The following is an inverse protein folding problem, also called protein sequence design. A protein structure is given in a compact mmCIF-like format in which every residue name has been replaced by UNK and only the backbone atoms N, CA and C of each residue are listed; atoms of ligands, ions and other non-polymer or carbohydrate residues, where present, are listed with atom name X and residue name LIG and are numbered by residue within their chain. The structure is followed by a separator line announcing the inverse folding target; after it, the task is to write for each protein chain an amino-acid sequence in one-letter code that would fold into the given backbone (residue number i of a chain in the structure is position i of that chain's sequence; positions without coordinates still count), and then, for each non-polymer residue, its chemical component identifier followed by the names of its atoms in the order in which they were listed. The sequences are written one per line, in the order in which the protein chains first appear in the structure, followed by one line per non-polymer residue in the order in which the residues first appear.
data_IF_668633572560
#
_entry.id   IF_668633572560
#
_cell.length_a   1.000
_cell.length_b   1.000
_cell.length_c   1.000
_cell.angle_alpha   90.00
_cell.angle_beta   90.00
_cell.angle_gamma   90.00
#
_symmetry.space_group_name_H-M   'P 1'
#
loop_
_entity.id
_entity.type
_entity.pdbx_description
1 polymer ?
#
# COMPACT_ATOMS: atom_id res chain seq x y z
N UNK A 1 21.87 12.52 -33.67
CA UNK A 1 23.36 12.28 -34.14
C UNK A 1 23.04 11.18 -35.28
N UNK A 2 23.29 11.53 -36.73
CA UNK A 2 23.41 10.55 -37.98
C UNK A 2 24.79 10.39 -38.21
N UNK A 3 24.48 9.05 -38.54
CA UNK A 3 25.45 8.63 -38.91
C UNK A 3 25.72 8.68 -40.37
N UNK A 4 27.00 9.25 -41.29
CA UNK A 4 26.82 10.24 -43.09
C UNK A 4 26.99 9.21 -43.44
N UNK A 5 27.71 7.90 -43.86
CA UNK A 5 27.78 6.54 -44.42
C UNK A 5 26.25 5.96 -44.88
N UNK A 6 25.95 5.76 -43.74
CA UNK A 6 24.65 5.11 -43.45
C UNK A 6 23.57 5.32 -42.81
N UNK A 7 23.51 6.59 -43.10
CA UNK A 7 22.45 7.42 -42.59
C UNK A 7 21.49 6.87 -41.39
N UNK A 8 22.29 5.88 -40.59
CA UNK A 8 21.64 5.53 -39.19
C UNK A 8 21.73 6.76 -37.95
N UNK A 9 20.46 6.77 -37.20
CA UNK A 9 20.76 7.79 -36.16
C UNK A 9 21.01 7.12 -35.35
N UNK A 10 21.46 7.61 -34.38
CA UNK A 10 22.26 7.42 -32.83
C UNK A 10 20.90 7.13 -31.89
N UNK A 11 20.66 5.73 -31.49
CA UNK A 11 19.00 5.73 -30.48
C UNK A 11 19.55 4.80 -29.18
N UNK A 12 19.49 5.15 -27.65
CA UNK A 12 19.68 4.15 -26.72
C UNK A 12 17.96 3.00 -27.10
N UNK A 13 18.79 1.79 -27.55
CA UNK A 13 17.58 0.80 -27.10
C UNK A 13 16.55 0.60 -26.30
N UNK A 14 16.83 0.95 -24.96
CA UNK A 14 16.52 0.67 -23.73
C UNK A 14 16.80 -0.71 -22.97
N UNK A 15 17.21 -1.64 -23.65
CA UNK A 15 17.24 -2.97 -22.91
C UNK A 15 18.95 -2.96 -22.28
N UNK A 16 19.22 -3.55 -21.01
CA UNK A 16 20.23 -3.19 -20.19
C UNK A 16 21.27 -4.56 -21.15
N UNK A 17 22.19 -4.41 -21.08
CA UNK A 17 23.24 -4.97 -21.86
C UNK A 17 23.53 -6.24 -20.87
N UNK A 18 24.22 -7.20 -21.00
CA UNK A 18 24.60 -8.45 -20.41
C UNK A 18 25.45 -8.36 -19.26
N UNK A 19 25.76 -9.43 -18.42
CA UNK A 19 26.91 -9.03 -17.12
C UNK A 19 28.07 -8.74 -17.70
N UNK A 20 28.92 -9.11 -19.08
CA UNK A 20 29.99 -8.43 -19.79
C UNK A 20 29.92 -6.78 -20.00
N UNK A 21 28.77 -6.43 -19.77
CA UNK A 21 28.46 -4.77 -20.34
C UNK A 21 27.85 -4.33 -19.02
N UNK A 22 28.26 -5.07 -17.74
CA UNK A 22 27.66 -4.29 -16.35
C UNK A 22 26.57 -3.88 -16.34
N UNK A 23 25.46 -4.33 -16.96
CA UNK A 23 23.90 -4.40 -17.17
C UNK A 23 23.75 -2.63 -17.48
N UNK A 24 24.75 -2.28 -18.26
CA UNK A 24 24.86 -0.51 -18.72
C UNK A 24 23.70 -0.87 -20.15
N UNK A 25 23.08 0.67 -20.51
CA UNK A 25 21.99 0.59 -21.38
C UNK A 25 22.93 0.56 -23.26
N UNK A 26 22.10 -0.23 -23.72
CA UNK A 26 22.67 -0.75 -25.15
C UNK A 26 22.28 0.36 -26.38
N UNK A 27 23.30 0.99 -26.81
CA UNK A 27 23.47 1.94 -27.54
C UNK A 27 22.95 1.85 -29.10
N UNK A 28 22.62 2.05 -30.26
CA UNK A 28 22.23 1.16 -31.58
C UNK A 28 22.25 2.38 -32.62
N UNK A 29 22.54 2.03 -33.97
CA UNK A 29 22.14 2.72 -35.01
C UNK A 29 20.99 1.89 -35.74
N UNK A 30 20.05 3.05 -35.80
CA UNK A 30 18.35 2.75 -36.54
C UNK A 30 18.35 3.38 -37.59
N UNK A 31 18.67 2.83 -38.47
CA UNK A 31 18.02 3.24 -40.33
C UNK A 31 16.81 3.57 -40.88
N UNK A 32 15.91 3.02 -39.95
CA UNK A 32 14.13 3.21 -40.31
C UNK A 32 13.42 3.77 -39.39
N UNK A 33 13.74 4.98 -39.66
CA UNK A 33 13.25 5.78 -38.80
C UNK A 33 11.49 6.44 -38.88
N UNK A 34 10.42 5.67 -38.16
CA UNK A 34 9.12 6.17 -38.48
C UNK A 34 8.87 7.52 -37.33
N UNK A 35 9.42 8.40 -37.07
CA UNK A 35 8.74 9.75 -36.21
C UNK A 35 9.73 9.84 -35.09
N UNK A 36 9.89 10.73 -34.61
CA UNK A 36 10.15 11.53 -33.35
C UNK A 36 9.94 11.01 -32.36
N UNK A 37 11.62 10.16 -31.20
CA UNK A 37 11.44 9.67 -29.98
C UNK A 37 12.51 10.25 -29.42
N UNK A 38 12.08 10.39 -28.05
CA UNK A 38 12.63 10.65 -27.36
C UNK A 38 14.58 10.16 -26.59
N UNK A 39 14.62 9.13 -27.20
CA UNK A 39 15.57 8.32 -26.65
C UNK A 39 16.54 8.95 -28.39
N UNK A 40 16.49 9.36 -28.89
CA UNK A 40 17.21 9.56 -30.17
C UNK A 40 17.78 11.00 -30.02
N UNK A 41 17.69 11.78 -29.00
CA UNK A 41 17.90 13.28 -28.55
C UNK A 41 18.83 12.82 -27.50
N UNK A 42 19.95 13.58 -27.80
CA UNK A 42 21.39 13.52 -27.15
C UNK A 42 21.81 14.90 -26.82
N UNK A 43 21.98 15.50 -25.45
CA UNK A 43 22.60 16.52 -25.03
C UNK A 43 24.23 16.60 -24.29
N UNK A 44 25.23 17.55 -24.84
CA UNK A 44 26.06 16.99 -24.09
C UNK A 44 26.11 18.42 -22.72
N UNK A 45 26.17 16.80 -21.66
CA UNK A 45 25.72 17.57 -20.20
C UNK A 45 27.74 18.42 -19.71
N UNK A 46 28.65 17.82 -20.62
CA UNK A 46 30.04 18.54 -19.93
C UNK A 46 30.64 18.21 -21.18
N UNK A 47 30.82 19.70 -20.93
CA UNK A 47 32.37 19.59 -22.35
C UNK A 47 33.08 20.23 -21.86
N UNK A 48 34.63 19.72 -21.22
CA UNK A 48 36.13 19.96 -20.99
C UNK A 48 36.69 19.81 -21.90
N UNK A 49 37.35 21.27 -22.11
CA UNK A 49 38.85 22.03 -23.29
C UNK A 49 39.73 22.00 -22.76
N UNK A 50 40.95 21.68 -22.18
CA UNK A 50 42.30 22.43 -21.85
C UNK A 50 42.56 22.97 -22.71
N UNK A 51 42.78 24.48 -22.43
CA UNK A 51 42.87 25.97 -23.00
C UNK A 51 44.62 25.84 -22.59
N UNK A 52 45.42 25.33 -21.83
CA UNK A 52 46.77 25.25 -21.51
C UNK A 52 47.63 24.61 -22.07
N UNK A 53 48.59 24.76 -22.70
CA UNK A 53 49.75 24.16 -23.52
C UNK A 53 50.54 22.89 -22.61
N UNK A 54 50.67 23.23 -21.35
CA UNK A 54 51.53 22.56 -20.87
C UNK A 54 50.53 21.27 -20.56
N UNK A 55 50.75 20.07 -20.24
CA UNK A 55 50.35 18.62 -20.48
C UNK A 55 50.01 18.88 -18.68
N UNK A 56 50.69 19.09 -17.53
CA UNK A 56 50.50 19.07 -15.98
C UNK A 56 49.59 20.23 -16.02
N UNK A 57 49.39 20.75 -16.76
CA UNK A 57 48.29 21.92 -16.18
C UNK A 57 47.05 21.33 -17.01
N UNK A 58 46.59 20.93 -18.05
CA UNK A 58 45.69 20.11 -18.63
C UNK A 58 44.68 19.12 -17.86
N UNK A 59 45.81 18.32 -17.26
CA UNK A 59 45.96 17.21 -16.27
C UNK A 59 45.08 17.74 -14.96
N UNK A 60 45.55 18.69 -14.99
CA UNK A 60 44.93 19.75 -13.40
C UNK A 60 43.04 20.40 -14.13
N UNK A 61 43.04 20.46 -14.80
CA UNK A 61 41.81 20.95 -15.68
C UNK A 61 40.76 20.10 -15.73
N UNK A 62 41.58 19.27 -16.23
CA UNK A 62 40.06 18.15 -16.30
C UNK A 62 40.06 16.97 -15.07
N UNK A 63 41.14 17.48 -14.07
CA UNK A 63 40.52 17.38 -12.58
C UNK A 63 39.98 18.20 -11.72
N UNK A 64 39.92 18.98 -12.38
CA UNK A 64 38.73 20.58 -11.78
C UNK A 64 37.34 20.35 -11.27
N UNK A 65 36.59 20.32 -10.55
CA UNK A 65 34.93 20.62 -10.19
C UNK A 65 34.76 21.25 -11.88
N UNK A 66 33.65 20.77 -12.34
CA UNK A 66 33.48 21.66 -13.67
C UNK A 66 31.90 22.54 -12.86
N UNK A 67 32.05 23.89 -13.35
CA UNK A 67 30.93 25.03 -12.93
C UNK A 67 30.32 24.26 -14.19
N UNK A 68 29.23 23.48 -13.46
CA UNK A 68 27.75 23.40 -14.26
C UNK A 68 27.18 24.94 -13.86
N UNK A 69 26.73 25.39 -14.63
CA UNK A 69 25.44 26.37 -14.84
C UNK A 69 24.04 25.43 -13.99
N UNK A 70 24.02 25.35 -12.71
CA UNK A 70 22.73 24.04 -12.02
C UNK A 70 21.54 25.61 -12.45
N UNK A 71 21.77 26.38 -12.55
CA UNK A 71 20.48 27.21 -13.09
C UNK A 71 19.91 27.46 -14.69
N UNK A 72 19.27 26.38 -14.74
CA UNK A 72 18.39 25.87 -16.03
C UNK A 72 17.38 26.25 -15.04
N UNK A 73 16.64 27.79 -15.33
CA UNK A 73 15.72 28.22 -15.00
C UNK A 73 14.62 27.43 -15.07
N UNK A 74 14.19 26.39 -14.53
CA UNK A 74 13.25 25.69 -14.88
C UNK A 74 12.17 26.08 -13.66
N UNK A 75 10.68 26.27 -14.14
CA UNK A 75 9.99 26.98 -13.16
C UNK A 75 9.37 25.77 -12.31
N UNK A 76 8.99 26.14 -11.02
CA UNK A 76 8.37 24.88 -10.42
C UNK A 76 7.42 24.29 -10.87
N UNK A 77 6.78 24.87 -11.65
CA UNK A 77 5.22 23.77 -12.74
C UNK A 77 5.63 22.88 -13.16
N UNK A 78 7.06 23.55 -14.10
CA UNK A 78 7.99 22.05 -15.08
C UNK A 78 8.25 21.11 -13.85
N UNK A 79 9.36 21.56 -12.90
CA UNK A 79 9.73 20.43 -11.82
C UNK A 79 8.74 19.62 -11.70
N UNK A 80 7.84 20.07 -11.25
CA UNK A 80 6.43 19.33 -10.20
C UNK A 80 5.79 18.84 -11.37
N UNK A 81 5.32 18.55 -12.29
CA UNK A 81 5.28 17.72 -13.75
C UNK A 81 5.52 16.88 -13.94
N UNK A 82 7.37 17.51 -14.31
CA UNK A 82 8.43 16.64 -14.28
C UNK A 82 8.19 15.27 -13.62
N UNK A 83 8.43 15.71 -12.47
CA UNK A 83 9.00 14.42 -11.05
C UNK A 83 7.17 13.62 -11.11
N UNK A 84 5.79 14.11 -11.08
CA UNK A 84 4.63 13.61 -11.10
C UNK A 84 4.81 12.56 -12.31
N UNK A 85 4.88 13.07 -13.23
CA UNK A 85 5.15 11.84 -14.64
C UNK A 85 5.92 10.86 -13.96
N UNK A 86 7.14 11.40 -13.77
CA UNK A 86 8.48 10.09 -12.96
C UNK A 86 7.66 9.13 -12.04
N UNK A 87 6.85 9.68 -11.48
CA UNK A 87 6.14 9.03 -10.02
C UNK A 87 5.53 8.04 -10.72
N UNK A 88 4.62 8.36 -11.82
CA UNK A 88 3.55 8.02 -12.36
C UNK A 88 4.01 6.91 -13.49
N UNK A 89 4.93 6.56 -14.03
CA UNK A 89 5.97 6.00 -15.41
C UNK A 89 6.89 4.76 -14.64
N UNK A 90 7.64 5.26 -13.33
CA UNK A 90 8.42 4.77 -12.81
C UNK A 90 7.74 3.16 -12.10
N UNK A 91 8.46 2.34 -13.50
CA UNK A 91 8.36 1.17 -12.87
C UNK A 91 9.05 0.33 -11.60
N UNK A 92 8.55 -0.15 -11.06
CA UNK A 92 8.81 -1.23 -9.81
C UNK A 92 9.39 -2.15 -10.25
N UNK A 93 10.49 -2.83 -10.57
CA UNK A 93 11.08 -3.81 -10.28
C UNK A 93 10.37 -4.78 -9.42
N UNK A 94 9.68 -5.77 -10.62
CA UNK A 94 8.95 -6.69 -9.72
C UNK A 94 9.15 -7.75 -9.44
N UNK A 95 10.39 -7.75 -8.42
CA UNK A 95 10.46 -8.60 -7.36
C UNK A 95 9.72 -9.13 -6.58
N UNK A 96 9.25 -9.95 -6.14
CA UNK A 96 8.11 -10.86 -5.47
C UNK A 96 8.71 -10.62 -3.91
N UNK A 97 8.14 -9.72 -3.27
CA UNK A 97 8.88 -9.85 -1.99
C UNK A 97 8.10 -10.93 -0.93
N UNK A 98 8.75 -11.75 0.01
CA UNK A 98 8.62 -12.96 0.40
C UNK A 98 7.26 -11.92 1.30
N UNK A 99 6.95 -11.05 1.79
CA UNK A 99 5.72 -10.92 2.13
C UNK A 99 4.62 -9.91 1.63
N UNK A 100 4.66 -10.20 0.66
CA UNK A 100 3.68 -9.83 -0.45
C UNK A 100 2.30 -10.51 -0.27
N UNK A 101 1.18 -9.98 -0.49
CA UNK A 101 0.29 -10.16 -0.12
C UNK A 101 -1.08 -9.91 -1.14
N UNK A 102 -2.06 -10.41 -1.55
CA UNK A 102 -3.21 -10.36 -2.25
C UNK A 102 -4.55 -9.39 -1.46
N UNK A 103 -4.87 -8.72 -2.29
CA UNK A 103 -6.07 -7.93 -1.75
C UNK A 103 -7.42 -9.01 -1.13
N UNK A 104 -7.57 -10.24 -1.40
CA UNK A 104 -8.43 -11.09 -0.92
C UNK A 104 -7.62 -11.57 0.61
N UNK A 105 -6.50 -11.74 0.58
CA UNK A 105 -5.84 -12.38 1.67
C UNK A 105 -6.05 -11.35 3.28
N UNK A 106 -6.10 -9.74 2.16
CA UNK A 106 -6.50 -9.24 3.80
C UNK A 106 -7.75 -8.64 4.52
N UNK A 107 -8.90 -9.43 3.67
CA UNK A 107 -10.23 -9.03 4.07
C UNK A 107 -10.02 -10.31 5.44
N UNK A 108 -9.79 -11.20 5.05
CA UNK A 108 -9.39 -12.48 6.09
C UNK A 108 -8.38 -12.47 7.43
N UNK A 109 -7.61 -11.35 6.86
CA UNK A 109 -6.34 -11.33 7.78
C UNK A 109 -5.85 -12.74 7.60
N UNK A 110 -4.92 -12.90 6.67
CA UNK A 110 -4.32 -14.25 6.20
C UNK A 110 -2.83 -13.64 6.43
N UNK A 111 -2.63 -12.82 6.00
CA UNK A 111 -1.14 -12.47 5.96
C UNK A 111 -1.08 -11.39 7.15
N UNK A 112 0.63 -11.55 7.61
CA UNK A 112 0.90 -10.91 8.41
C UNK A 112 2.70 -10.43 7.60
N UNK A 113 3.22 -9.58 8.58
CA UNK A 113 4.87 -8.89 8.11
C UNK A 113 5.38 -8.79 9.08
N UNK A 114 6.32 -9.30 8.88
CA UNK A 114 7.82 -9.35 10.07
C UNK A 114 8.29 -8.07 9.57
N UNK A 115 8.72 -6.79 10.33
CA UNK A 115 9.32 -5.88 10.51
C UNK A 115 10.46 -5.90 11.11
N UNK A 116 10.74 -6.84 12.38
CA UNK A 116 12.01 -7.11 13.14
C UNK A 116 11.84 -8.02 13.92
N UNK A 117 13.34 -8.62 13.59
CA UNK A 117 13.75 -9.71 14.69
C UNK A 117 14.88 -9.53 15.33
N UNK A 118 14.93 -9.55 16.53
CA UNK A 118 15.79 -9.36 17.58
C UNK A 118 17.55 -9.97 16.87
N UNK A 119 18.39 -9.55 16.81
CA UNK A 119 19.54 -10.96 16.35
C UNK A 119 20.15 -11.83 17.44
N UNK A 120 19.92 -11.24 18.22
CA UNK A 120 20.44 -12.08 20.04
C UNK A 120 19.28 -12.96 20.77
N UNK A 121 18.06 -12.06 20.72
CA UNK A 121 17.03 -12.47 21.74
C UNK A 121 15.76 -13.21 20.51
N UNK A 122 14.68 -13.62 20.98
CA UNK A 122 13.68 -14.03 19.70
C UNK A 122 12.69 -13.05 19.99
N UNK A 123 13.24 -11.98 20.24
CA UNK A 123 12.18 -11.07 20.38
C UNK A 123 12.12 -9.83 18.79
N UNK A 124 10.42 -10.17 18.08
CA UNK A 124 10.24 -9.42 16.80
C UNK A 124 8.87 -8.82 16.92
N UNK A 125 8.63 -8.12 15.95
CA UNK A 125 8.01 -6.99 15.58
C UNK A 125 7.64 -7.04 14.42
N UNK A 126 6.12 -7.25 14.06
CA UNK A 126 4.93 -7.77 13.36
C UNK A 126 3.54 -6.91 13.26
N UNK A 127 3.61 -6.89 11.80
CA UNK A 127 2.55 -5.96 11.55
C UNK A 127 1.03 -7.12 11.38
N UNK A 128 0.24 -6.99 12.15
CA UNK A 128 -0.94 -8.13 12.74
C UNK A 128 -1.97 -7.70 13.15
N UNK A 129 -3.09 -7.76 12.61
CA UNK A 129 -4.51 -7.08 12.86
C UNK A 129 -4.75 -8.00 14.21
N UNK A 130 -5.67 -7.35 14.90
CA UNK A 130 -6.51 -7.61 16.10
C UNK A 130 -7.58 -8.57 15.59
N UNK A 131 -7.53 -9.27 15.56
CA UNK A 131 -8.41 -10.58 14.49
C UNK A 131 -10.05 -10.88 15.23
N UNK A 132 -10.58 -10.20 16.37
CA UNK A 132 -11.64 -9.79 17.06
C UNK A 132 -12.17 -8.43 16.48
N UNK A 133 -11.67 -7.26 15.98
CA UNK A 133 -11.53 -5.88 15.64
C UNK A 133 -12.16 -6.34 13.96
N UNK A 134 -10.78 -7.15 13.40
CA UNK A 134 -10.81 -7.41 11.90
C UNK A 134 -12.49 -7.77 11.56
N UNK A 135 -12.16 -9.17 12.59
CA UNK A 135 -13.67 -10.34 11.74
C UNK A 135 -15.01 -9.35 12.44
N UNK A 136 -14.93 -8.56 13.32
CA UNK A 136 -16.19 -7.79 13.42
C UNK A 136 -16.26 -6.84 12.98
N UNK A 137 -15.50 -6.17 12.31
CA UNK A 137 -15.48 -5.03 11.16
C UNK A 137 -16.00 -5.20 9.97
N UNK A 138 -15.66 -6.29 9.42
CA UNK A 138 -15.65 -7.42 8.48
C UNK A 138 -17.46 -7.85 8.15
N UNK A 139 -17.47 -8.25 9.51
CA UNK A 139 -19.19 -8.59 9.40
C UNK A 139 -19.89 -7.29 9.93
N UNK A 140 -19.56 -6.50 10.61
CA UNK A 140 -20.87 -5.27 10.58
C UNK A 140 -20.94 -4.67 9.16
N UNK A 141 -19.95 -4.74 8.44
CA UNK A 141 -19.85 -4.61 7.11
C UNK A 141 -21.14 -5.20 6.03
N UNK A 142 -21.12 -6.67 6.35
CA UNK A 142 -21.95 -7.47 5.79
C UNK A 142 -23.04 -7.02 6.49
N UNK A 143 -23.44 -6.97 7.62
CA UNK A 143 -24.89 -6.68 8.55
C UNK A 143 -25.11 -5.73 7.88
N UNK A 144 -24.54 -4.66 7.82
CA UNK A 144 -24.97 -2.96 7.27
C UNK A 144 -25.22 -3.48 5.69
N UNK A 145 -24.96 -3.81 4.74
CA UNK A 145 -25.56 -4.49 3.46
C UNK A 145 -26.35 -5.42 3.15
N UNK A 146 -26.52 -5.84 4.40
CA UNK A 146 -28.04 -6.89 4.01
C UNK A 146 -28.81 -6.31 4.58
N UNK A 147 -28.86 -4.96 5.49
CA UNK A 147 -29.56 -4.58 6.49
C UNK A 147 -30.43 -3.42 5.38
N UNK A 148 -29.45 -2.52 4.93
CA UNK A 148 -29.48 -1.88 3.67
C UNK A 148 -30.36 -2.29 2.41
N UNK A 149 -29.89 -3.34 2.07
CA UNK A 149 -30.77 -4.13 0.84
C UNK A 149 -32.41 -4.27 1.49
N UNK A 150 -32.14 -4.97 2.62
CA UNK A 150 -33.19 -5.54 2.80
C UNK A 150 -34.45 -3.65 3.02
N UNK A 151 -33.87 -2.55 3.84
CA UNK A 151 -34.80 -1.00 4.14
C UNK A 151 -34.92 -1.01 2.70
N UNK A 152 -33.74 -0.78 1.47
CA UNK A 152 -34.28 -0.42 0.16
C UNK A 152 -35.51 -0.98 -0.42
N UNK A 153 -35.66 -2.49 0.21
CA UNK A 153 -36.71 -3.39 -0.72
C UNK A 153 -38.02 -3.06 -0.02
N UNK A 154 -37.91 -2.94 1.47
CA UNK A 154 -39.59 -2.33 1.82
C UNK A 154 -39.74 -1.21 1.99
N UNK A 155 -38.83 -0.65 1.68
CA UNK A 155 -39.10 1.00 1.05
C UNK A 155 -39.99 1.49 -0.25
N UNK A 156 -38.95 0.31 -0.99
CA UNK A 156 -39.93 0.25 -2.35
C UNK A 156 -41.27 -0.54 -2.41
N UNK A 157 -41.26 -1.19 -1.49
CA UNK A 157 -42.71 -1.84 -1.37
C UNK A 157 -44.13 -0.98 -0.63
N UNK A 158 -43.64 0.24 -0.26
CA UNK A 158 -44.07 1.27 0.72
C UNK A 158 -44.29 1.30 2.23
N UNK A 159 -43.43 0.49 2.71
CA UNK A 159 -43.23 0.13 3.80
C UNK A 159 -42.09 0.65 4.78
N UNK A 160 -41.94 1.99 5.32
CA UNK A 160 -40.89 2.62 5.86
C UNK A 160 -41.27 2.33 7.39
N UNK A 161 -40.16 1.36 7.69
CA UNK A 161 -39.55 1.31 9.08
C UNK A 161 -38.75 2.49 9.79
N UNK A 162 -38.16 3.19 9.20
CA UNK A 162 -37.02 4.06 10.02
C UNK A 162 -38.13 5.19 9.62
N UNK A 163 -38.32 6.13 10.01
CA UNK A 163 -37.76 8.04 10.45
C UNK A 163 -37.49 8.23 8.95
N UNK A 164 -37.44 9.51 7.85
CA UNK A 164 -36.95 10.00 6.92
C UNK A 164 -35.29 10.54 7.08
N UNK A 165 -35.89 10.89 8.71
CA UNK A 165 -34.37 11.40 8.98
C UNK A 165 -33.00 10.66 9.53
N UNK A 166 -33.72 9.55 10.24
CA UNK A 166 -32.94 8.56 10.57
C UNK A 166 -32.70 7.79 9.54
N UNK A 167 -33.71 7.51 8.49
CA UNK A 167 -32.70 6.65 6.83
C UNK A 167 -32.13 7.65 6.59
N UNK A 168 -31.99 8.85 6.44
CA UNK A 168 -30.99 9.70 5.54
C UNK A 168 -29.41 9.79 6.19
N UNK A 169 -29.87 9.50 7.81
CA UNK A 169 -28.23 9.35 8.81
C UNK A 169 -28.07 8.08 8.22
N UNK A 170 -28.83 6.77 8.13
CA UNK A 170 -28.24 5.09 8.13
C UNK A 170 -27.59 5.30 6.54
N UNK A 171 -27.86 6.00 5.17
CA UNK A 171 -27.47 6.42 3.83
C UNK A 171 -26.20 7.05 4.13
N UNK A 172 -26.23 8.18 4.51
CA UNK A 172 -24.66 8.55 4.78
C UNK A 172 -23.74 8.12 5.35
N UNK A 173 -24.35 7.82 6.80
CA UNK A 173 -23.25 6.81 7.41
C UNK A 173 -22.70 5.51 6.56
N UNK A 174 -23.29 5.08 5.61
CA UNK A 174 -22.75 4.00 5.06
C UNK A 174 -22.08 4.13 3.60
N UNK A 175 -22.68 4.82 3.11
CA UNK A 175 -22.49 5.79 2.04
C UNK A 175 -20.91 6.01 2.07
N UNK A 176 -20.46 7.09 3.60
CA UNK A 176 -19.31 7.49 3.50
C UNK A 176 -18.34 6.21 3.66
N UNK A 177 -18.61 5.52 4.75
CA UNK A 177 -17.99 4.29 5.22
C UNK A 177 -17.81 3.13 4.09
N UNK A 178 -18.62 2.37 3.71
CA UNK A 178 -18.92 1.64 2.67
C UNK A 178 -18.22 1.88 1.37
N UNK A 179 -18.35 3.33 0.69
CA UNK A 179 -17.96 4.39 0.06
C UNK A 179 -16.29 4.62 0.30
N UNK A 180 -16.26 4.96 1.39
CA UNK A 180 -14.81 5.16 2.32
C UNK A 180 -13.90 3.45 1.44
N UNK A 181 -14.55 2.72 2.55
CA UNK A 181 -14.04 1.09 2.02
C UNK A 181 -13.57 0.76 0.82
N UNK A 182 -14.14 1.09 -0.11
CA UNK A 182 -14.04 1.00 -1.80
C UNK A 182 -13.45 1.45 -2.53
N UNK A 183 -13.00 2.91 -1.76
CA UNK A 183 -12.30 3.85 -3.00
C UNK A 183 -10.96 3.27 -2.32
N UNK A 184 -10.64 2.91 -0.83
CA UNK A 184 -9.26 2.56 0.24
C UNK A 184 -9.05 1.13 -0.24
N UNK A 185 -10.15 0.27 -1.33
CA UNK A 185 -9.75 -0.96 -1.48
C UNK A 185 -10.22 -1.46 -2.85
N UNK A 186 -10.96 -1.27 -3.42
CA UNK A 186 -11.07 -1.61 -4.78
C UNK A 186 -9.81 -1.72 -5.97
N UNK A 187 -9.15 -0.19 -5.71
CA UNK A 187 -7.96 -0.13 -6.64
C UNK A 187 -6.76 -1.05 -6.64
N UNK A 188 -6.40 -1.43 -5.35
CA UNK A 188 -5.54 -2.29 -5.15
C UNK A 188 -6.01 -3.81 -5.91
N UNK A 189 -7.32 -3.84 -6.51
CA UNK A 189 -7.18 -4.92 -7.31
C UNK A 189 -7.06 -4.60 -8.85
N UNK A 190 -6.84 -3.80 -9.19
CA UNK A 190 -6.51 -2.93 -10.43
C UNK A 190 -4.53 -2.89 -10.43
N UNK A 191 -4.14 -2.73 -9.62
CA UNK A 191 -2.36 -3.05 -9.78
C UNK A 191 -1.78 -3.82 -9.24
N UNK A 192 -0.99 -4.03 -10.71
CA UNK A 192 0.16 -4.62 -11.17
C UNK A 192 1.46 -4.51 -9.70
N UNK A 193 1.45 -3.91 -9.17
CA UNK A 193 2.62 -3.99 -8.28
C UNK A 193 2.56 -5.12 -6.63
N UNK A 194 3.62 -4.81 -6.22
CA UNK A 194 4.03 -5.29 -4.94
C UNK A 194 3.13 -4.66 -3.79
N UNK A 195 2.29 -5.47 -3.54
CA UNK A 195 0.87 -4.81 -2.46
C UNK A 195 1.20 -6.09 -0.90
N UNK A 196 1.16 -4.84 0.41
CA UNK A 196 1.52 -5.12 1.77
C UNK A 196 0.21 -5.02 2.08
N UNK A 197 -0.09 -5.94 3.19
CA UNK A 197 -1.24 -5.69 4.40
C UNK A 197 -1.69 -4.42 4.96
N UNK A 198 -0.51 -3.60 4.77
CA UNK A 198 -1.14 -2.45 5.26
C UNK A 198 -1.44 -1.47 4.70
N UNK A 199 -1.61 -1.41 3.43
CA UNK A 199 -2.29 -0.72 2.24
C UNK A 199 -4.24 -1.25 2.85
N UNK A 200 -3.94 -1.96 3.52
CA UNK A 200 -5.61 -2.15 3.60
C UNK A 200 -5.59 -1.03 4.82
N UNK A 201 -5.34 -0.74 5.63
CA UNK A 201 -5.48 -0.22 7.20
C UNK A 201 -6.17 0.84 7.07
N UNK A 202 -5.99 1.66 5.41
CA UNK A 202 -7.29 3.11 5.51
C UNK A 202 -8.46 2.31 5.32
N UNK A 203 -8.81 1.60 4.14
CA UNK A 203 -10.07 0.47 3.93
C UNK A 203 -10.77 -0.04 5.52
N UNK A 204 -9.92 -0.73 6.54
CA UNK A 204 -10.23 -1.02 7.40
C UNK A 204 -10.89 0.10 8.56
N UNK A 205 -9.83 0.70 8.41
CA UNK A 205 -11.04 2.46 9.17
C UNK A 205 -11.77 2.49 9.00
N UNK A 206 -12.73 2.42 7.37
CA UNK A 206 -14.03 2.98 7.51
C UNK A 206 -14.85 1.61 7.64
N UNK A 207 -14.60 0.39 7.94
CA UNK A 207 -14.99 -0.86 8.78
C UNK A 207 -15.50 -0.37 9.84
N UNK A 208 -14.09 -0.13 10.73
CA UNK A 208 -14.44 0.31 12.20
C UNK A 208 -15.01 1.26 12.27
N UNK A 209 -15.24 2.39 11.94
CA UNK A 209 -15.97 3.45 12.00
C UNK A 209 -17.85 3.42 11.49
N UNK A 210 -17.63 1.95 10.74
CA UNK A 210 -19.29 1.55 10.64
C UNK A 210 -19.69 0.99 11.49
N UNK A 211 -19.00 -0.36 12.45
CA UNK A 211 -18.93 -0.51 13.96
C UNK A 211 -20.22 -0.21 14.23
N UNK A 212 -19.84 0.90 15.13
CA UNK A 212 -20.71 1.01 16.26
C UNK A 212 -22.28 1.38 15.60
N UNK A 213 -22.00 2.06 14.13
CA UNK A 213 -23.40 2.76 13.45
C UNK A 213 -23.91 0.77 13.50
N UNK A 214 -23.92 0.75 12.95
CA UNK A 214 -24.19 -1.10 12.84
C UNK A 214 -24.98 -1.34 14.38
N UNK A 215 -24.16 -1.43 15.54
CA UNK A 215 -24.68 -1.67 16.73
C UNK A 215 -25.81 -0.74 17.61
N UNK A 216 -25.46 0.53 17.14
CA UNK A 216 -26.78 1.28 17.93
C UNK A 216 -27.88 0.78 17.00
N UNK A 217 -27.81 0.88 15.77
CA UNK A 217 -28.92 0.36 14.95
C UNK A 217 -29.61 -1.10 15.51
N UNK A 218 -28.74 -2.33 15.75
CA UNK A 218 -29.29 -3.06 15.85
C UNK A 218 -30.05 -3.01 17.44
N UNK A 219 -29.81 -2.49 18.57
CA UNK A 219 -30.29 -1.88 19.77
C UNK A 219 -30.60 -1.29 20.11
N UNK A 220 -31.14 0.01 18.81
CA UNK A 220 -32.71 0.33 19.03
C UNK A 220 -33.55 0.07 18.17
N UNK A 221 -33.26 -1.14 17.00
CA UNK A 221 -34.18 -1.44 16.40
C UNK A 221 -34.36 -2.69 16.38
N UNK A 222 -33.66 -3.41 16.43
CA UNK A 222 -33.61 -5.37 16.54
C UNK A 222 -34.07 -5.80 18.02
N UNK A 223 -33.61 -5.04 19.25
CA UNK A 223 -33.66 -4.99 20.43
C UNK A 223 -34.80 -4.71 21.16
N UNK A 224 -35.90 -5.26 20.85
CA UNK A 224 -37.82 -4.37 20.99
C UNK A 224 -37.44 -4.34 22.66
N UNK A 225 -37.49 -5.47 23.29
CA UNK A 225 -37.35 -6.14 25.20
C UNK A 225 -36.38 -4.97 26.02
N UNK A 226 -36.63 -4.34 27.17
CA UNK A 226 -35.22 -4.56 28.17
C UNK A 226 -34.21 -5.29 28.37
N UNK A 227 -35.23 -6.49 28.44
CA UNK A 227 -34.21 -7.80 28.34
C UNK A 227 -33.03 -7.91 27.21
N UNK A 228 -33.78 -8.00 26.06
CA UNK A 228 -32.63 -7.86 24.98
C UNK A 228 -32.07 -7.08 24.98
N UNK A 229 -32.16 -5.75 24.87
CA UNK A 229 -31.06 -4.70 25.44
C UNK A 229 -30.26 -4.60 26.29
N UNK A 230 -30.62 -4.77 27.88
CA UNK A 230 -29.32 -5.55 28.40
C UNK A 230 -28.56 -6.53 27.96
N UNK A 231 -29.19 -7.98 27.83
CA UNK A 231 -28.46 -8.50 26.69
C UNK A 231 -27.57 -8.10 25.59
N UNK A 232 -28.09 -7.31 24.75
CA UNK A 232 -27.08 -7.05 23.90
C UNK A 232 -26.05 -5.82 24.13
N UNK A 233 -26.17 -5.30 25.70
CA UNK A 233 -25.14 -4.41 25.83
C UNK A 233 -24.05 -4.85 26.53
N UNK A 234 -24.84 -6.16 27.14
CA UNK A 234 -23.51 -6.89 27.67
C UNK A 234 -22.24 -7.61 26.91
N UNK A 235 -23.30 -8.20 25.86
CA UNK A 235 -22.56 -9.48 24.58
C UNK A 235 -21.30 -7.59 23.87
N UNK A 236 -21.78 -6.96 23.65
CA UNK A 236 -21.19 -5.46 23.26
C UNK A 236 -19.82 -5.58 24.26
N UNK A 237 -20.16 -5.17 25.37
CA UNK A 237 -19.20 -5.52 26.48
C UNK A 237 -18.37 -6.34 26.63
N UNK A 238 -19.21 -7.76 26.51
CA UNK A 238 -17.75 -8.72 26.46
C UNK A 238 -17.10 -9.07 25.52
N UNK A 239 -17.73 -8.14 24.25
CA UNK A 239 -16.66 -8.46 23.08
C UNK A 239 -15.57 -7.08 22.65
N UNK A 240 -15.91 -6.41 23.55
CA UNK A 240 -15.02 -5.00 23.65
C UNK A 240 -13.67 -5.87 24.62
N UNK A 241 -14.03 -6.55 25.93
CA UNK A 241 -13.20 -7.29 26.49
C UNK A 241 -12.05 -7.76 25.97
N UNK A 242 -12.99 -9.23 24.53
CA UNK A 242 -12.40 -9.75 24.19
C UNK A 242 -11.03 -9.32 23.12
N UNK A 243 -11.27 -8.11 22.47
CA UNK A 243 -10.62 -7.47 22.01
C UNK A 243 -9.67 -7.04 22.08
N UNK A 244 -9.52 -6.57 23.50
CA UNK A 244 -8.48 -5.62 24.59
C UNK A 244 -7.77 -6.76 25.25
N UNK A 245 -8.19 -8.07 24.92
CA UNK A 245 -7.35 -9.13 25.90
C UNK A 245 -6.80 -9.48 24.74
N UNK A 246 -7.12 -10.00 23.73
CA UNK A 246 -6.45 -9.96 22.26
C UNK A 246 -4.96 -9.40 22.13
N UNK A 247 -5.36 -7.74 22.17
CA UNK A 247 -4.31 -6.95 22.02
C UNK A 247 -3.47 -7.15 23.06
N UNK A 248 -3.91 -7.68 24.40
CA UNK A 248 -2.46 -7.54 25.34
C UNK A 248 -1.95 -8.98 24.98
N UNK A 249 -2.43 -9.51 24.32
CA UNK A 249 -1.75 -11.10 23.83
C UNK A 249 -0.80 -11.04 22.78
N UNK A 250 -1.31 -10.01 21.71
CA UNK A 250 -0.31 -9.60 20.76
C UNK A 250 0.64 -8.43 21.22
N UNK A 251 0.56 -8.19 22.16
CA UNK A 251 1.61 -6.39 22.79
C UNK A 251 2.82 -7.20 22.13
N UNK A 252 3.30 -8.34 22.86
CA UNK A 252 4.82 -8.66 22.76
C UNK A 252 5.15 -8.50 21.21
N UNK A 253 4.19 -8.92 20.35
CA UNK A 253 4.72 -8.60 18.47
C UNK A 253 4.66 -7.40 18.17
N UNK A 254 3.63 -6.35 18.63
CA UNK A 254 3.39 -4.95 18.43
C UNK A 254 4.82 -4.74 18.48
N UNK A 255 5.12 -4.53 20.11
CA UNK A 255 6.44 -3.50 20.53
C UNK A 255 7.16 -4.33 20.41
N UNK A 256 7.50 -5.70 20.55
CA UNK A 256 8.72 -5.80 20.43
C UNK A 256 9.89 -6.00 21.98
N UNK A 257 8.80 -5.56 22.64
CA UNK A 257 9.54 -5.01 24.01
C UNK A 257 9.97 -6.91 24.88
N UNK A 258 9.22 -7.70 24.50
CA UNK A 258 9.21 -9.09 25.26
C UNK A 258 9.70 -10.58 24.39
N UNK A 259 11.21 -10.77 25.08
CA UNK A 259 11.24 -12.07 24.02
C UNK A 259 10.35 -13.65 24.77
N UNK A 260 9.89 -13.69 23.66
CA UNK A 260 8.91 -15.21 23.60
C UNK A 260 9.76 -16.27 23.24
N UNK A 261 9.16 -17.36 24.08
CA UNK A 261 9.45 -18.75 24.10
C UNK A 261 8.90 -19.09 22.48
N UNK A 262 9.72 -20.21 21.96
CA UNK A 262 9.15 -21.05 20.74
C UNK A 262 7.64 -21.55 20.90
N UNK A 263 7.38 -22.24 22.60
CA UNK A 263 5.90 -22.58 22.38
C UNK A 263 5.09 -21.71 22.20
N UNK A 264 5.41 -20.33 23.27
CA UNK A 264 4.31 -19.32 23.46
C UNK A 264 4.45 -18.65 21.83
N UNK A 265 5.01 -18.55 20.88
CA UNK A 265 4.94 -18.08 19.58
C UNK A 265 4.32 -18.78 18.81
N UNK A 266 4.61 -20.45 19.12
CA UNK A 266 3.61 -21.33 18.37
C UNK A 266 1.98 -20.88 18.92
N UNK A 267 1.61 -20.41 19.85
CA UNK A 267 0.02 -20.47 21.02
C UNK A 267 -0.37 -19.35 20.06
N UNK A 268 0.84 -18.10 20.09
CA UNK A 268 0.34 -16.74 19.16
C UNK A 268 -0.19 -17.33 17.65
N UNK A 269 0.31 -18.02 16.92
CA UNK A 269 0.04 -18.46 15.85
C UNK A 269 -1.31 -19.36 15.59
N UNK A 270 -2.37 -18.28 15.41
CA UNK A 270 -3.36 -18.44 15.59
C UNK A 270 -4.36 -19.13 14.12
N UNK A 271 -3.59 -18.63 13.14
CA UNK A 271 -3.42 -18.92 11.78
C UNK A 271 -2.57 -19.60 11.09
N UNK A 272 -2.31 -21.16 10.55
CA UNK A 272 -1.04 -21.30 9.67
C UNK A 272 -0.63 -20.65 8.80
N UNK A 273 -1.48 -19.23 7.98
CA UNK A 273 -1.19 -18.47 7.20
C UNK A 273 -0.48 -17.25 7.73
N UNK A 274 -0.02 -17.45 9.06
CA UNK A 274 0.68 -16.22 9.83
C UNK A 274 2.26 -16.68 9.98
N UNK A 275 3.33 -15.87 8.91
CA UNK A 275 4.16 -16.32 8.95
C UNK A 275 5.37 -15.32 10.68
N UNK A 276 5.00 -16.62 11.60
CA UNK A 276 5.57 -15.86 12.52
C UNK A 276 6.67 -16.73 12.83
N UNK A 277 8.16 -15.41 13.12
CA UNK A 277 9.40 -16.10 13.05
C UNK A 277 9.93 -17.13 13.98
N UNK A 278 10.01 -18.51 14.63
CA UNK A 278 10.33 -19.14 15.48
C UNK A 278 11.78 -19.92 14.79
N UNK A 279 12.66 -19.64 15.43
CA UNK A 279 14.29 -20.30 15.63
C UNK A 279 14.64 -21.75 15.81
N UNK A 280 14.76 -22.50 14.76
CA UNK A 280 15.05 -23.38 15.27
C UNK A 280 16.39 -23.93 15.80
N UNK A 281 16.47 -23.65 16.89
CA UNK A 281 17.82 -24.14 17.75
C UNK A 281 19.05 -23.21 17.42
#
# INVERSE_FOLDING_TARGET
FVHVNTSAILKLSGVPLPDWGFRQLEVVGEKLFRGYHESTVWNVEEHRYGRSQEQKERELELHSPTQVDISRNLSFMARFSELQWRMLTVRSDDSEHKYSSTPLDWVMLDTNIAYWLHPRTSAQIHLLGNVVIWASASLATLVYALLFIWYLLRRRRRVCDLPEDRWLRWVLAGALCAGGWAVNYLPFFLMEKTLFLYHYLPALTFQILLLPVVLEHISDHLCRSQLQRSLFTALVVAWFTSACHVSNMLRPLTYGDRSLSPSELKALRWKDSWDILIRKY
#
